data_IF_242215931743
#
_entry.id   IF_242215931743
#
_cell.length_a   1.000
_cell.length_b   1.000
_cell.length_c   1.000
_cell.angle_alpha   90.00
_cell.angle_beta   90.00
_cell.angle_gamma   90.00
#
_symmetry.space_group_name_H-M   'P 1'
#
loop_
_entity.id
_entity.type
_entity.pdbx_description
1 polymer ?
#
# COMPACT_ATOMS: atom_id res chain seq x y z
N UNK A 1 -27.02 -3.03 -23.39
CA UNK A 1 -26.41 -4.13 -21.87
C UNK A 1 -24.95 -3.33 -20.84
N UNK A 2 -24.92 -3.88 -19.99
CA UNK A 2 -24.21 -3.12 -18.74
C UNK A 2 -23.20 -2.56 -18.96
N UNK A 3 -22.91 -0.78 -18.90
CA UNK A 3 -21.71 -0.27 -18.95
C UNK A 3 -20.37 -0.50 -17.58
N UNK A 4 -19.86 -1.13 -17.60
CA UNK A 4 -18.94 -1.73 -16.41
C UNK A 4 -17.34 -1.80 -16.79
N UNK A 5 -16.77 -1.00 -15.90
CA UNK A 5 -15.20 -0.99 -15.14
C UNK A 5 -14.82 -2.09 -14.07
N UNK A 6 -13.75 -2.65 -13.88
CA UNK A 6 -12.95 -3.51 -12.80
C UNK A 6 -11.77 -2.87 -12.96
N UNK A 7 -11.20 -2.21 -11.29
CA UNK A 7 -10.58 -1.87 -11.10
C UNK A 7 -9.40 -2.26 -9.93
N UNK A 8 -8.51 -3.18 -10.76
CA UNK A 8 -8.11 -3.97 -9.63
C UNK A 8 -6.73 -3.48 -9.04
N UNK A 9 -7.18 -3.12 -7.89
CA UNK A 9 -5.56 -2.48 -7.15
C UNK A 9 -5.39 -3.15 -6.32
N UNK A 10 -3.72 -2.77 -6.29
CA UNK A 10 -3.12 -3.44 -5.48
C UNK A 10 -2.49 -3.01 -3.90
N UNK A 11 -1.91 -2.58 -3.24
CA UNK A 11 -1.93 -2.15 -1.83
C UNK A 11 -1.95 -0.32 -2.36
N UNK A 12 -3.30 -0.59 -1.48
CA UNK A 12 -3.39 1.30 -1.29
C UNK A 12 -3.08 1.79 0.00
N UNK A 13 -2.20 2.67 -0.12
CA UNK A 13 -1.71 3.71 1.55
C UNK A 13 -1.95 4.72 0.90
N UNK A 14 -1.42 6.07 2.20
CA UNK A 14 -1.28 7.38 2.03
C UNK A 14 -3.00 7.86 2.85
N UNK A 15 -3.08 8.97 2.48
CA UNK A 15 -4.56 9.89 3.01
C UNK A 15 -4.55 10.97 2.44
N UNK A 16 -5.56 11.66 2.14
CA UNK A 16 -5.43 13.23 1.44
C UNK A 16 -5.94 14.27 2.76
N UNK A 17 -6.21 13.36 4.42
CA UNK A 17 -5.85 14.17 5.32
C UNK A 17 -5.83 13.45 6.82
N UNK A 18 -4.97 13.44 7.68
CA UNK A 18 -4.67 12.94 8.90
C UNK A 18 -5.77 12.30 9.56
N UNK A 19 -7.67 12.52 9.21
CA UNK A 19 -8.64 11.57 9.94
C UNK A 19 -8.73 10.85 9.27
N UNK A 20 -8.49 10.82 7.85
CA UNK A 20 -9.00 9.81 6.62
C UNK A 20 -7.36 8.81 6.79
N UNK A 21 -6.81 8.65 7.27
CA UNK A 21 -5.54 7.88 7.40
C UNK A 21 -6.15 6.65 7.48
N UNK A 22 -5.30 5.57 6.83
CA UNK A 22 -5.78 4.11 7.03
C UNK A 22 -5.53 3.61 9.03
N UNK A 23 -6.47 2.87 9.21
CA UNK A 23 -6.74 2.42 10.02
C UNK A 23 -6.14 0.65 10.01
N UNK A 24 -6.83 0.32 9.13
CA UNK A 24 -6.82 -1.37 8.42
C UNK A 24 -5.47 -1.50 9.97
N UNK A 25 -5.76 -2.64 10.22
CA UNK A 25 -5.54 -3.65 10.80
C UNK A 25 -4.24 -4.12 10.62
N UNK A 26 -4.63 -5.06 9.02
CA UNK A 26 -4.01 -5.79 8.26
C UNK A 26 -2.70 -5.26 7.56
N UNK A 27 -3.15 -3.69 7.64
CA UNK A 27 -2.07 -3.19 6.63
C UNK A 27 -0.94 -2.34 6.96
N UNK A 28 0.26 -3.04 6.17
CA UNK A 28 1.48 -2.59 6.93
C UNK A 28 1.86 -1.73 7.22
N UNK A 29 1.56 0.10 6.42
CA UNK A 29 2.22 0.84 7.29
C UNK A 29 1.43 1.08 8.42
N UNK A 30 0.18 1.05 8.38
CA UNK A 30 -0.26 1.83 9.96
C UNK A 30 -0.14 0.24 11.01
N UNK A 31 0.63 -0.97 10.81
CA UNK A 31 1.07 -1.15 11.71
C UNK A 31 2.35 -1.03 12.11
N UNK A 32 3.08 -0.66 10.83
CA UNK A 32 4.19 -0.63 11.64
C UNK A 32 4.41 1.54 12.65
N UNK A 33 3.09 1.84 11.63
CA UNK A 33 3.04 3.53 12.81
C UNK A 33 2.30 3.42 14.66
N UNK A 34 1.40 2.13 14.71
CA UNK A 34 1.08 1.74 15.67
C UNK A 34 1.84 1.26 16.52
N UNK A 35 3.10 0.26 15.94
CA UNK A 35 3.68 -0.22 16.80
C UNK A 35 5.15 0.76 17.28
N UNK A 36 5.44 1.55 16.61
CA UNK A 36 5.89 3.09 17.07
C UNK A 36 5.55 3.87 17.57
N UNK A 37 4.36 4.25 17.80
CA UNK A 37 3.43 4.49 18.65
C UNK A 37 3.40 4.31 19.88
N UNK A 38 3.22 3.23 19.95
CA UNK A 38 3.12 2.24 20.95
C UNK A 38 4.73 1.82 22.05
N UNK A 39 5.65 2.23 21.66
CA UNK A 39 6.63 1.73 21.80
C UNK A 39 7.05 0.44 21.93
N UNK A 40 6.25 0.29 20.74
CA UNK A 40 6.62 -1.71 19.97
C UNK A 40 7.61 -1.09 19.03
N UNK A 41 8.16 -2.35 18.96
CA UNK A 41 8.93 -2.99 17.60
C UNK A 41 7.61 -3.84 16.36
N UNK A 42 7.84 -2.90 14.91
CA UNK A 42 7.42 -3.48 14.27
C UNK A 42 7.52 -4.92 13.69
N UNK A 43 6.64 -6.15 13.58
CA UNK A 43 7.05 -7.33 12.99
C UNK A 43 7.06 -7.39 11.25
N UNK A 44 8.09 -8.34 11.38
CA UNK A 44 8.28 -8.23 9.81
C UNK A 44 8.22 -9.81 9.58
N UNK A 45 7.23 -10.30 9.04
CA UNK A 45 7.14 -11.76 8.56
C UNK A 45 7.69 -12.59 7.57
N UNK A 46 8.40 -13.19 7.90
CA UNK A 46 9.48 -13.80 7.20
C UNK A 46 10.67 -12.68 6.47
N UNK A 47 12.02 -13.31 6.48
CA UNK A 47 12.94 -12.96 5.44
C UNK A 47 13.79 -13.89 4.66
N UNK A 48 13.10 -14.64 4.25
CA UNK A 48 12.96 -15.84 3.14
C UNK A 48 13.20 -16.11 1.97
N UNK A 49 12.28 -14.39 1.89
CA UNK A 49 11.70 -14.93 0.11
C UNK A 49 12.75 -14.82 -0.67
N UNK A 50 12.69 -15.46 -2.08
CA UNK A 50 13.41 -15.01 -2.87
C UNK A 50 13.45 -13.22 -3.64
N UNK A 51 13.74 -12.64 -2.78
CA UNK A 51 13.58 -11.32 -3.16
C UNK A 51 14.93 -9.94 -2.62
N UNK A 52 15.38 -9.49 -2.86
CA UNK A 52 17.12 -8.62 -2.74
C UNK A 52 17.37 -8.81 -1.39
N UNK A 53 16.26 -8.33 -0.45
CA UNK A 53 16.29 -8.58 1.29
C UNK A 53 15.50 -9.07 1.92
N UNK A 54 15.24 -10.06 1.65
CA UNK A 54 14.45 -12.04 1.76
C UNK A 54 12.60 -10.86 2.32
N UNK A 55 12.56 -9.88 2.50
CA UNK A 55 11.26 -9.30 2.49
C UNK A 55 10.21 -9.50 1.67
N UNK A 56 8.60 -9.62 2.13
CA UNK A 56 7.84 -9.47 1.11
C UNK A 56 7.97 -8.06 0.17
N UNK A 57 8.00 -8.45 -1.25
CA UNK A 57 7.68 -7.36 -2.07
C UNK A 57 5.99 -7.10 -2.60
N UNK A 58 5.74 -5.78 -2.22
CA UNK A 58 3.95 -5.29 -2.93
C UNK A 58 4.34 -4.07 -3.48
N UNK A 59 3.42 -3.69 -4.53
CA UNK A 59 3.33 -2.45 -5.09
C UNK A 59 2.40 -1.40 -4.23
N UNK A 60 2.59 -0.67 -3.89
CA UNK A 60 2.14 0.47 -2.96
C UNK A 60 1.46 1.75 -3.90
N UNK A 61 0.31 1.81 -3.96
CA UNK A 61 -0.01 3.22 -4.61
C UNK A 61 -1.05 3.88 -3.90
N UNK A 62 -0.89 4.98 -4.07
CA UNK A 62 -1.77 6.27 -3.41
C UNK A 62 -2.78 6.42 -3.41
N UNK A 63 -3.82 6.82 -2.55
CA UNK A 63 -5.12 6.30 -2.21
C UNK A 63 -5.50 7.74 -3.70
N UNK A 64 -5.04 8.86 -3.50
CA UNK A 64 -5.43 9.39 -3.81
C UNK A 64 -6.09 9.23 -5.81
N UNK A 65 -4.46 8.73 -6.15
CA UNK A 65 -4.18 8.08 -7.78
C UNK A 65 -4.95 6.99 -8.18
N UNK A 66 -5.70 6.03 -7.04
CA UNK A 66 -6.49 5.31 -7.04
C UNK A 66 -7.88 5.89 -7.11
N UNK A 67 -8.23 7.08 -6.47
CA UNK A 67 -9.16 7.72 -6.70
C UNK A 67 -9.53 8.41 -8.19
N UNK A 68 -8.20 9.17 -8.25
CA UNK A 68 -8.28 9.78 -10.04
C UNK A 68 -8.29 8.75 -11.19
N UNK A 69 -8.24 7.65 -10.55
CA UNK A 69 -8.42 6.39 -12.11
C UNK A 69 -9.83 6.24 -11.95
N UNK A 70 -10.64 6.14 -10.92
CA UNK A 70 -12.09 5.98 -11.07
C UNK A 70 -12.66 7.43 -11.78
N UNK A 71 -12.21 8.29 -10.96
CA UNK A 71 -12.85 9.38 -12.16
C UNK A 71 -12.45 9.49 -13.39
N UNK A 72 -11.28 9.24 -14.01
CA UNK A 72 -10.87 8.77 -15.40
C UNK A 72 -11.96 7.75 -15.80
N UNK A 73 -11.95 6.64 -15.40
CA UNK A 73 -12.81 5.75 -15.92
C UNK A 73 -14.13 6.06 -15.59
N UNK A 74 -14.73 6.57 -14.99
CA UNK A 74 -16.30 7.23 -14.73
C UNK A 74 -15.83 8.53 -16.17
N UNK A 75 -15.47 9.32 -16.62
CA UNK A 75 -15.38 10.22 -17.31
C UNK A 75 -15.62 9.85 -19.00
N UNK A 76 -14.72 9.05 -18.77
CA UNK A 76 -14.59 8.09 -20.45
C UNK A 76 -15.79 6.79 -20.22
N UNK A 77 -16.79 6.32 -19.76
CA UNK A 77 -17.59 5.82 -19.40
C UNK A 77 -18.83 6.32 -19.82
N UNK A 78 -19.15 7.94 -19.45
CA UNK A 78 -20.01 9.18 -19.70
C UNK A 78 -19.66 9.34 -21.57
N UNK A 79 -18.76 9.00 -21.84
CA UNK A 79 -18.92 9.39 -23.65
C UNK A 79 -18.47 8.24 -24.18
N UNK A 80 -18.33 7.10 -23.79
CA UNK A 80 -17.97 5.74 -24.25
C UNK A 80 -19.00 4.61 -23.92
N UNK A 81 -19.06 3.09 -24.07
CA UNK A 81 -19.26 2.52 -23.51
C UNK A 81 -18.04 1.76 -23.23
N UNK A 82 -18.04 0.93 -22.15
CA UNK A 82 -16.29 0.32 -21.19
C UNK A 82 -17.10 -1.18 -21.14
N UNK A 83 -16.45 -1.76 -20.77
CA UNK A 83 -16.37 -3.22 -19.97
C UNK A 83 -14.92 -3.76 -20.86
N UNK A 84 -14.09 -3.29 -19.44
CA UNK A 84 -13.23 -3.57 -19.09
C UNK A 84 -12.20 -3.36 -18.16
N UNK A 85 -11.06 -4.24 -17.47
CA UNK A 85 -10.39 -4.55 -16.63
C UNK A 85 -9.30 -3.57 -16.33
N UNK A 86 -8.66 -2.88 -15.47
CA UNK A 86 -7.40 -2.36 -15.43
C UNK A 86 -7.12 -2.39 -14.09
N UNK A 87 -5.82 -2.77 -13.89
CA UNK A 87 -4.27 -2.56 -12.94
C UNK A 87 -4.45 -1.24 -12.42
N UNK A 88 -4.59 -1.27 -11.15
CA UNK A 88 -4.04 0.01 -10.52
C UNK A 88 -3.06 0.03 -9.72
N UNK A 89 -2.03 0.31 -10.18
CA UNK A 89 -0.85 0.24 -9.22
C UNK A 89 0.41 1.11 -9.64
N UNK A 90 1.46 1.08 -9.18
CA UNK A 90 2.60 2.26 -9.26
C UNK A 90 3.19 1.18 -10.54
N UNK A 91 3.29 0.20 -10.79
CA UNK A 91 4.29 -1.08 -11.19
C UNK A 91 5.61 -1.14 -10.52
N UNK A 92 5.55 -0.72 -9.28
CA UNK A 92 7.16 -0.44 -9.07
C UNK A 92 6.97 -1.27 -7.33
N UNK A 93 7.61 -2.38 -7.30
CA UNK A 93 7.68 -3.27 -6.21
C UNK A 93 8.26 -2.64 -4.54
N UNK A 94 8.12 -2.38 -3.47
CA UNK A 94 8.93 -1.97 -2.48
C UNK A 94 8.62 -3.35 -1.74
N UNK A 95 9.46 -3.53 -0.84
CA UNK A 95 9.88 -4.32 0.27
C UNK A 95 9.15 -3.80 1.72
N UNK A 96 9.46 -4.75 2.58
CA UNK A 96 8.84 -5.14 3.84
C UNK A 96 9.91 -3.86 4.44
N UNK A 97 11.59 -3.93 4.49
CA UNK A 97 12.21 -3.42 4.63
C UNK A 97 12.19 -1.76 3.97
N UNK A 98 11.87 -1.51 2.80
CA UNK A 98 11.92 -0.28 2.12
C UNK A 98 10.78 0.43 2.70
N UNK A 99 9.66 -0.28 3.23
CA UNK A 99 8.58 0.48 4.05
C UNK A 99 8.84 0.95 5.34
N UNK A 100 10.25 0.25 6.06
CA UNK A 100 10.53 0.65 7.13
C UNK A 100 11.58 1.80 6.84
N UNK A 101 11.90 1.64 5.77
CA UNK A 101 13.30 2.57 5.83
C UNK A 101 12.43 4.10 5.59
N UNK A 102 11.71 4.04 4.81
CA UNK A 102 10.78 5.10 4.05
C UNK A 102 9.70 5.68 5.54
N UNK A 103 9.70 4.98 6.79
CA UNK A 103 9.04 5.83 7.50
C UNK A 103 10.19 5.94 8.53
N UNK A 104 11.32 5.58 8.48
CA UNK A 104 12.63 6.34 9.10
C UNK A 104 13.26 7.15 8.91
N UNK A 105 13.41 7.87 7.43
CA UNK A 105 13.62 8.69 6.20
C UNK A 105 12.56 9.89 6.41
N UNK A 106 11.20 9.59 6.58
CA UNK A 106 10.27 11.05 6.70
C UNK A 106 10.32 11.48 7.92
N UNK A 107 9.88 10.27 9.23
CA UNK A 107 10.09 10.57 10.15
C UNK A 107 11.32 10.77 11.64
N UNK A 108 12.18 10.62 10.71
CA UNK A 108 13.43 11.48 11.44
C UNK A 108 13.97 9.97 12.55
N UNK A 109 12.76 8.91 12.74
CA UNK A 109 13.07 8.23 13.81
C UNK A 109 14.02 7.26 14.01
N UNK A 110 14.64 6.58 14.43
CA UNK A 110 15.36 4.86 14.62
C UNK A 110 13.98 3.59 14.65
N UNK A 111 13.75 2.78 13.44
CA UNK A 111 12.72 2.14 14.01
C UNK A 111 13.11 1.03 13.62
N UNK A 112 13.65 0.36 14.96
CA UNK A 112 13.98 -1.07 14.92
C UNK A 112 12.97 -2.22 14.45
N UNK A 113 13.24 -3.29 13.94
CA UNK A 113 12.20 -3.98 13.88
C UNK A 113 12.14 -5.36 14.74
N UNK A 114 11.22 -6.45 14.39
CA UNK A 114 11.50 -7.47 14.70
C UNK A 114 11.24 -8.87 13.90
N UNK A 115 12.05 -9.70 13.34
CA UNK A 115 11.90 -10.62 12.42
C UNK A 115 10.85 -11.70 13.51
N UNK A 116 10.04 -12.29 12.40
CA UNK A 116 9.07 -13.36 13.28
C UNK A 116 8.53 -14.46 12.05
N UNK A 117 8.13 -15.77 12.34
CA UNK A 117 7.62 -16.61 11.31
C UNK A 117 6.86 -16.43 10.63
N UNK A 118 6.88 -16.61 9.37
CA UNK A 118 5.75 -16.35 8.07
C UNK A 118 4.41 -16.47 8.77
N UNK A 119 3.32 -15.99 8.12
CA UNK A 119 2.03 -16.02 8.38
C UNK A 119 0.87 -16.72 7.96
#
# INVERSE_FOLDING_TARGET
GINWAALRYFNVAGASAPHLADTGENNLIPKVFRAISSGRRPKVYGQNYPTPDGTCIRDYVHVADVADAHAIVLEKMSVSRVASVYNVGTGLGSSVLDVIMAVQEVTGMSVNYDIVEPR
#
